data_IF_502415236155
#
_entry.id   IF_502415236155
#
_cell.length_a   1.000
_cell.length_b   1.000
_cell.length_c   1.000
_cell.angle_alpha   90.00
_cell.angle_beta   90.00
_cell.angle_gamma   90.00
#
_symmetry.space_group_name_H-M   'P 1'
#
loop_
_entity.id
_entity.type
_entity.pdbx_description
1 polymer ?
#
# COMPACT_ATOMS: atom_id res chain seq x y z
N UNK A 1 -12.14 89.51 37.78
CA UNK A 1 -10.65 88.52 37.90
C UNK A 1 -11.10 87.72 36.68
N UNK A 2 -10.53 87.31 35.64
CA UNK A 2 -8.82 86.59 35.51
C UNK A 2 -9.77 85.59 35.20
N UNK A 3 -9.44 85.12 33.40
CA UNK A 3 -8.26 83.99 33.36
C UNK A 3 -8.40 82.19 33.56
N UNK A 4 -8.30 81.25 32.83
CA UNK A 4 -8.19 80.78 31.04
C UNK A 4 -8.21 79.24 31.31
N UNK A 5 -8.70 78.71 30.22
CA UNK A 5 -8.40 78.09 29.17
C UNK A 5 -8.01 76.53 29.65
N UNK A 6 -8.73 76.06 28.72
CA UNK A 6 -7.85 74.76 28.05
C UNK A 6 -9.45 73.77 27.43
N UNK A 7 -9.47 74.08 26.43
CA UNK A 7 -8.67 73.03 24.83
C UNK A 7 -8.80 71.07 25.05
N UNK A 8 -9.90 70.60 24.42
CA UNK A 8 -9.83 69.84 23.65
C UNK A 8 -10.91 69.77 22.45
N UNK A 9 -10.39 70.13 21.14
CA UNK A 9 -11.44 69.75 20.01
C UNK A 9 -11.02 68.50 19.20
N UNK A 10 -12.03 67.80 18.72
CA UNK A 10 -11.35 66.29 18.03
C UNK A 10 -12.93 65.29 17.77
N UNK A 11 -14.04 65.83 17.29
CA UNK A 11 -14.40 64.80 16.91
C UNK A 11 -16.07 65.48 16.06
N UNK A 12 -15.96 64.40 14.90
CA UNK A 12 -17.41 64.65 14.19
C UNK A 12 -17.67 66.22 13.05
N UNK A 13 -16.58 65.74 11.76
CA UNK A 13 -17.98 66.54 10.53
C UNK A 13 -18.14 65.07 9.92
N UNK A 14 -19.46 65.03 9.68
CA UNK A 14 -20.39 64.35 8.73
C UNK A 14 -19.73 65.16 7.39
N UNK A 15 -19.54 63.91 6.20
CA UNK A 15 -19.89 64.66 4.91
C UNK A 15 -20.52 63.39 4.07
N UNK A 16 -21.38 63.82 3.53
CA UNK A 16 -22.44 62.98 2.38
C UNK A 16 -21.74 62.32 0.79
N UNK A 17 -22.29 61.42 0.48
CA UNK A 17 -21.26 60.95 -0.87
C UNK A 17 -21.57 61.59 -1.97
N UNK A 18 -21.50 61.63 -2.78
CA UNK A 18 -21.26 61.79 -4.70
C UNK A 18 -20.61 60.35 -5.20
N UNK A 19 -21.04 59.55 -6.25
CA UNK A 19 -20.29 58.66 -6.66
C UNK A 19 -19.38 59.02 -8.36
N UNK A 20 -18.74 57.84 -8.34
CA UNK A 20 -18.25 57.72 -9.71
C UNK A 20 -17.46 56.46 -9.78
N UNK A 21 -18.22 55.65 -10.38
CA UNK A 21 -18.00 54.28 -10.01
C UNK A 21 -17.11 53.59 -11.90
N UNK A 22 -16.11 53.11 -11.95
CA UNK A 22 -15.48 52.50 -13.42
C UNK A 22 -14.27 51.64 -12.40
N UNK A 23 -14.56 50.08 -12.53
CA UNK A 23 -14.79 49.32 -13.26
C UNK A 23 -13.68 48.21 -13.60
N UNK A 24 -13.14 47.23 -12.97
CA UNK A 24 -13.05 46.02 -13.84
C UNK A 24 -11.36 45.74 -13.35
N UNK A 25 -10.17 44.89 -12.92
CA UNK A 25 -9.52 44.16 -13.78
C UNK A 25 -8.33 44.22 -12.21
N UNK A 26 -8.58 42.84 -11.52
CA UNK A 26 -7.21 42.24 -11.16
C UNK A 26 -7.90 41.15 -10.13
N UNK A 27 -7.90 39.67 -10.68
CA UNK A 27 -8.59 38.61 -9.84
C UNK A 27 -8.48 38.20 -8.42
N UNK A 28 -8.68 38.03 -7.57
CA UNK A 28 -8.89 37.59 -6.16
C UNK A 28 -9.12 35.77 -6.89
N UNK A 29 -8.03 35.08 -6.97
CA UNK A 29 -8.56 34.20 -7.43
C UNK A 29 -7.14 33.29 -6.08
N UNK A 30 -7.28 33.62 -4.92
CA UNK A 30 -6.71 32.41 -4.03
C UNK A 30 -7.91 31.71 -3.35
N UNK A 31 -8.08 30.69 -4.73
CA UNK A 31 -8.71 29.27 -4.30
C UNK A 31 -7.56 28.20 -4.52
N UNK A 32 -7.47 26.99 -3.16
CA UNK A 32 -6.80 25.40 -3.80
C UNK A 32 -5.69 25.94 -3.64
N UNK A 33 -4.97 26.41 -2.46
CA UNK A 33 -4.03 25.63 -1.85
C UNK A 33 -4.37 24.91 -0.56
N UNK A 34 -5.51 24.22 -0.89
CA UNK A 34 -5.67 23.62 0.59
C UNK A 34 -4.42 22.56 0.51
N UNK A 35 -3.62 23.18 1.59
CA UNK A 35 -2.81 22.55 2.08
C UNK A 35 -3.78 20.74 2.91
N UNK A 36 -4.30 20.37 2.38
CA UNK A 36 -4.82 18.86 2.78
C UNK A 36 -3.17 18.14 3.78
N UNK A 37 -2.79 18.74 4.71
CA UNK A 37 -2.06 18.27 5.30
C UNK A 37 -2.90 16.83 6.19
N UNK A 38 -3.30 16.37 5.12
CA UNK A 38 -3.51 14.55 5.43
C UNK A 38 -2.78 14.64 6.79
N UNK A 39 -3.00 13.99 7.78
CA UNK A 39 -2.15 13.36 8.59
C UNK A 39 -1.95 12.15 8.37
N UNK A 40 -0.98 11.68 7.90
CA UNK A 40 -0.03 10.44 7.83
C UNK A 40 -0.90 9.88 8.21
N UNK A 41 -1.88 8.92 7.56
CA UNK A 41 -2.71 7.74 8.09
C UNK A 41 -1.56 7.21 8.25
N UNK A 42 -1.49 7.06 10.25
CA UNK A 42 -0.46 5.64 11.12
C UNK A 42 -0.56 4.59 10.44
N UNK A 43 -1.64 4.31 9.89
CA UNK A 43 -1.49 2.76 8.70
C UNK A 43 -1.81 2.87 7.22
N UNK A 44 -0.75 2.94 6.73
CA UNK A 44 -0.57 3.46 5.16
C UNK A 44 -1.04 1.56 4.15
N UNK A 45 -2.53 2.28 3.64
CA UNK A 45 -2.72 0.80 2.59
C UNK A 45 -1.86 0.92 1.42
N UNK A 46 -1.38 -0.48 1.11
CA UNK A 46 -0.33 -0.48 0.22
C UNK A 46 -1.10 -1.20 -1.21
N UNK A 47 -0.56 -0.18 -2.16
CA UNK A 47 -1.16 -0.80 -3.40
C UNK A 47 -0.65 -2.10 -3.60
N UNK A 48 -1.70 -2.99 -4.38
CA UNK A 48 -0.55 -4.55 -4.30
C UNK A 48 -1.21 -5.03 -5.86
N UNK A 49 -0.25 -4.00 -6.71
CA UNK A 49 -0.99 -5.05 -8.22
C UNK A 49 -0.64 -6.50 -8.04
N UNK A 50 -1.54 -6.97 -8.97
CA UNK A 50 -1.40 -8.45 -9.59
C UNK A 50 0.03 -8.61 -10.67
N UNK A 51 1.06 -9.09 -10.17
CA UNK A 51 1.96 -9.99 -11.48
C UNK A 51 2.12 -11.23 -11.48
N UNK A 52 2.08 -11.60 -13.22
CA UNK A 52 2.28 -13.21 -13.42
C UNK A 52 3.64 -13.80 -12.64
N UNK A 53 3.53 -15.12 -12.21
CA UNK A 53 4.36 -15.67 -11.71
C UNK A 53 6.22 -15.52 -12.86
N UNK A 54 5.66 -15.73 -14.07
CA UNK A 54 6.50 -16.05 -15.22
C UNK A 54 7.21 -14.54 -14.94
N UNK A 55 6.55 -13.23 -14.96
CA UNK A 55 7.42 -11.48 -14.95
C UNK A 55 7.42 -11.75 -14.02
N UNK A 56 7.34 -12.33 -12.71
CA UNK A 56 8.18 -12.18 -11.42
C UNK A 56 9.36 -12.72 -11.47
N UNK A 57 9.14 -13.98 -11.92
CA UNK A 57 10.36 -14.90 -11.89
C UNK A 57 11.45 -14.96 -12.83
N UNK A 58 11.27 -13.95 -13.87
CA UNK A 58 12.34 -13.28 -14.42
C UNK A 58 13.38 -12.35 -13.91
N UNK A 59 12.91 -11.70 -12.72
CA UNK A 59 13.16 -10.55 -11.94
C UNK A 59 13.86 -11.01 -11.05
N UNK A 60 13.28 -12.09 -9.95
CA UNK A 60 13.66 -12.80 -8.61
C UNK A 60 13.87 -13.98 -8.61
N UNK A 61 15.19 -14.43 -8.13
CA UNK A 61 15.54 -16.04 -7.83
C UNK A 61 15.77 -16.42 -6.51
N UNK A 62 15.70 -17.57 -6.25
CA UNK A 62 15.86 -17.99 -4.77
C UNK A 62 16.75 -17.71 -4.46
N UNK A 63 17.17 -17.65 -3.22
CA UNK A 63 18.83 -17.17 -2.85
C UNK A 63 19.54 -18.83 -2.31
N UNK A 64 20.45 -18.94 -2.85
CA UNK A 64 21.22 -20.16 -2.41
C UNK A 64 21.43 -20.68 -0.95
N UNK A 65 20.68 -21.37 -0.54
CA UNK A 65 21.53 -22.00 1.04
C UNK A 65 20.06 -21.81 1.18
N UNK A 66 18.44 -20.74 0.69
CA UNK A 66 17.71 -20.36 1.70
C UNK A 66 16.48 -21.17 0.85
N UNK A 67 16.14 -22.39 1.94
CA UNK A 67 15.29 -22.91 1.76
C UNK A 67 13.25 -22.37 2.20
N UNK A 68 12.72 -22.60 0.98
CA UNK A 68 11.14 -22.61 1.71
C UNK A 68 10.98 -22.41 3.21
N UNK A 69 9.89 -21.99 4.13
CA UNK A 69 9.50 -22.19 5.36
C UNK A 69 8.59 -22.53 5.51
N UNK A 70 7.98 -23.68 5.85
CA UNK A 70 6.88 -24.12 5.95
C UNK A 70 6.06 -23.99 7.28
N UNK A 71 5.35 -23.39 7.73
CA UNK A 71 4.97 -23.39 9.40
C UNK A 71 3.56 -23.86 9.18
N UNK A 72 2.80 -24.54 10.05
CA UNK A 72 1.74 -25.09 10.51
C UNK A 72 1.41 -24.15 11.83
N UNK A 73 0.18 -23.50 11.63
CA UNK A 73 -0.99 -23.06 12.78
C UNK A 73 -2.22 -23.42 13.07
N UNK A 74 -2.32 -23.52 14.63
CA UNK A 74 -3.71 -23.81 14.56
C UNK A 74 -4.16 -22.76 15.53
N UNK A 75 -5.50 -23.18 15.64
CA UNK A 75 -6.68 -22.03 16.53
C UNK A 75 -7.40 -23.62 17.25
N UNK A 76 -7.71 -22.80 18.63
CA UNK A 76 -8.51 -23.62 19.59
C UNK A 76 -9.48 -24.21 19.38
N UNK A 77 -9.55 -25.21 19.81
CA UNK A 77 -10.30 -26.06 19.67
C UNK A 77 -10.86 -27.06 18.02
N UNK A 78 -9.61 -26.33 16.80
CA UNK A 78 -9.62 -26.87 15.55
C UNK A 78 -7.77 -28.23 15.60
N UNK A 79 -8.09 -29.07 15.07
CA UNK A 79 -6.70 -29.60 14.56
C UNK A 79 -5.72 -28.62 13.87
N UNK A 80 -4.31 -29.06 13.05
CA UNK A 80 -3.82 -27.86 12.53
C UNK A 80 -4.70 -27.66 11.30
N UNK A 81 -4.99 -26.12 11.78
CA UNK A 81 -5.66 -25.44 11.09
C UNK A 81 -5.11 -25.35 9.59
N UNK A 82 -4.04 -25.07 9.32
CA UNK A 82 -3.37 -24.61 7.96
C UNK A 82 -1.69 -24.53 8.55
N UNK A 83 -1.64 -23.48 6.70
CA UNK A 83 0.25 -24.03 6.81
C UNK A 83 0.47 -21.86 6.25
N UNK A 84 1.67 -21.69 7.12
CA UNK A 84 1.96 -20.49 6.23
C UNK A 84 2.85 -20.93 5.67
N UNK A 85 3.39 -20.53 4.43
CA UNK A 85 4.38 -20.82 3.39
C UNK A 85 5.67 -19.36 3.32
N UNK A 86 6.92 -19.38 3.00
CA UNK A 86 7.46 -18.23 2.92
C UNK A 86 8.92 -18.34 2.16
N UNK A 87 8.71 -18.00 1.43
CA UNK A 87 10.10 -17.54 0.85
C UNK A 87 11.34 -16.11 0.99
N UNK A 88 12.33 -16.43 0.42
CA UNK A 88 13.30 -15.06 0.59
C UNK A 88 13.75 -15.31 -0.84
N UNK A 89 13.43 -14.10 -2.11
CA UNK A 89 14.17 -14.19 -3.20
C UNK A 89 15.26 -13.03 -3.35
N UNK A 90 16.33 -13.24 -3.89
CA UNK A 90 16.93 -11.76 -4.36
C UNK A 90 16.94 -11.75 -5.86
N UNK A 91 16.61 -10.16 -6.10
CA UNK A 91 16.92 -9.31 -7.37
C UNK A 91 17.67 -9.81 -8.05
N UNK A 92 17.37 -9.36 -9.69
CA UNK A 92 18.70 -9.76 -10.15
C UNK A 92 18.26 -8.85 -11.70
N UNK A 93 19.76 -8.06 -12.30
CA UNK A 93 19.89 -7.40 -13.63
C UNK A 93 19.88 -5.98 -12.65
N UNK A 94 18.49 -5.34 -12.99
CA UNK A 94 18.38 -3.40 -12.67
C UNK A 94 17.75 -3.98 -11.01
N UNK A 95 17.14 -4.97 -10.62
CA UNK A 95 16.56 -5.18 -9.36
C UNK A 95 17.67 -5.94 -8.27
N UNK A 96 19.16 -5.59 -8.88
CA UNK A 96 19.95 -6.46 -7.92
C UNK A 96 20.01 -5.48 -6.43
N UNK A 97 19.84 -6.70 -5.52
CA UNK A 97 20.60 -5.58 -3.92
C UNK A 97 19.01 -5.53 -3.39
N UNK A 98 18.14 -5.92 -4.34
CA UNK A 98 16.59 -5.80 -3.75
C UNK A 98 16.07 -7.38 -3.31
N UNK A 99 15.51 -7.51 -2.32
CA UNK A 99 14.63 -8.86 -1.56
C UNK A 99 13.29 -9.01 -1.59
N UNK A 100 13.03 -9.95 -2.29
CA UNK A 100 11.18 -10.21 -2.23
C UNK A 100 10.70 -11.51 -1.29
N UNK A 101 10.48 -10.81 -0.39
CA UNK A 101 9.78 -11.59 0.84
C UNK A 101 7.95 -12.45 0.22
N UNK A 102 7.64 -13.19 -0.07
CA UNK A 102 7.06 -14.07 -0.62
C UNK A 102 6.14 -14.86 0.56
N UNK A 103 4.89 -14.75 0.42
CA UNK A 103 3.98 -15.39 1.89
C UNK A 103 2.75 -15.85 1.18
N UNK A 104 2.32 -16.83 2.01
CA UNK A 104 1.17 -17.78 1.16
C UNK A 104 0.56 -18.43 2.37
N UNK A 105 -0.47 -17.79 2.58
CA UNK A 105 -1.60 -19.07 3.46
C UNK A 105 -2.35 -19.84 3.31
N UNK A 106 -2.06 -21.13 3.62
CA UNK A 106 -3.06 -22.21 3.66
C UNK A 106 -3.87 -22.28 4.14
N UNK A 107 -5.34 -22.66 4.04
CA UNK A 107 -6.19 -22.87 5.26
C UNK A 107 -6.73 -24.41 4.79
N UNK A 108 -6.15 -25.56 5.54
CA UNK A 108 -6.59 -26.70 5.71
C UNK A 108 -8.45 -27.05 5.79
N UNK A 109 -8.86 -28.24 5.34
CA UNK A 109 -10.56 -28.25 5.22
C UNK A 109 -11.29 -28.89 6.57
N UNK A 110 -10.68 -28.33 7.83
CA UNK A 110 -10.74 -28.72 8.96
C UNK A 110 -12.26 -27.60 9.61
N UNK A 111 -12.93 -28.56 10.99
CA UNK A 111 -13.86 -27.51 11.64
C UNK A 111 -13.46 -27.72 13.05
N UNK A 112 -14.06 -26.65 13.79
CA UNK A 112 -13.76 -26.40 14.90
C UNK A 112 -15.08 -27.26 15.65
N UNK A 113 -14.70 -27.46 16.87
CA UNK A 113 -15.44 -27.92 18.15
C UNK A 113 -16.95 -27.72 18.03
N UNK A 114 -17.24 -26.78 17.10
CA UNK A 114 -18.93 -26.30 16.99
C UNK A 114 -19.61 -27.00 15.50
N UNK A 115 -18.49 -27.62 15.09
CA UNK A 115 -18.47 -28.11 13.60
C UNK A 115 -18.18 -27.17 12.56
N UNK A 116 -18.06 -25.59 12.72
CA UNK A 116 -18.12 -25.08 11.71
C UNK A 116 -16.64 -24.73 11.21
N UNK A 117 -16.76 -24.41 9.51
CA UNK A 117 -15.17 -24.49 9.02
C UNK A 117 -14.55 -23.33 9.27
N UNK A 118 -13.44 -23.87 9.45
CA UNK A 118 -12.07 -22.70 9.93
C UNK A 118 -12.03 -21.85 8.89
N UNK A 119 -11.67 -20.05 9.24
CA UNK A 119 -10.89 -19.38 8.03
C UNK A 119 -10.00 -18.71 8.77
N UNK A 120 -9.84 -18.12 8.08
CA UNK A 120 -8.63 -16.89 8.22
C UNK A 120 -9.50 -15.33 7.70
N UNK A 121 -9.43 -14.52 9.07
CA UNK A 121 -9.65 -12.83 8.79
C UNK A 121 -8.43 -12.71 8.56
N UNK A 122 -7.65 -12.45 8.72
CA UNK A 122 -6.09 -12.02 8.73
C UNK A 122 -5.10 -12.33 9.08
N UNK A 123 -4.38 -11.80 8.59
CA UNK A 123 -2.62 -12.91 9.41
C UNK A 123 -1.73 -10.96 9.73
N UNK A 124 -1.12 -10.80 10.47
CA UNK A 124 -0.37 -9.61 10.79
C UNK A 124 1.38 -10.51 11.11
N UNK A 125 2.18 -9.76 10.37
CA UNK A 125 3.52 -10.52 11.30
C UNK A 125 4.53 -8.85 11.00
N UNK A 126 5.46 -8.94 12.05
CA UNK A 126 6.30 -7.89 12.44
C UNK A 126 7.46 -8.24 11.17
N UNK A 127 7.38 -6.46 10.45
CA UNK A 127 8.62 -6.42 8.99
C UNK A 127 9.57 -5.57 9.55
N UNK A 128 10.35 -5.89 9.71
CA UNK A 128 11.13 -5.10 10.32
C UNK A 128 12.19 -3.80 9.50
N UNK A 129 11.73 -3.55 8.41
CA UNK A 129 12.17 -2.37 7.21
C UNK A 129 11.01 -1.88 6.68
N UNK A 130 11.11 -0.74 5.88
CA UNK A 130 10.06 -0.16 5.77
C UNK A 130 10.01 -0.33 3.64
N UNK A 131 9.21 -1.16 3.27
CA UNK A 131 8.90 -1.75 2.13
C UNK A 131 9.17 -0.57 0.98
N UNK A 132 10.04 -1.53 0.15
CA UNK A 132 11.15 -1.03 -0.59
C UNK A 132 9.90 -0.77 -1.96
N UNK A 133 9.52 0.44 -2.70
CA UNK A 133 9.41 0.46 -3.68
C UNK A 133 9.91 0.02 -5.45
N UNK A 134 9.67 -0.88 -6.16
CA UNK A 134 10.22 -1.05 -7.41
C UNK A 134 8.91 -1.58 -8.47
N UNK A 135 9.12 -0.24 -9.67
CA UNK A 135 8.60 -1.01 -11.03
C UNK A 135 8.76 -1.68 -11.71
N UNK A 136 8.25 -3.00 -11.34
CA UNK A 136 8.25 -4.30 -11.66
C UNK A 136 7.23 -4.37 -12.80
N UNK A 137 6.35 -3.69 -13.02
CA UNK A 137 5.72 -3.85 -14.00
C UNK A 137 5.59 -3.10 -15.51
N UNK A 138 6.96 -2.06 -15.43
CA UNK A 138 7.44 -1.14 -16.38
C UNK A 138 6.00 -0.56 -16.76
N UNK A 139 5.44 0.70 -15.81
CA UNK A 139 4.67 1.36 -15.91
C UNK A 139 5.14 2.98 -15.98
N UNK A 140 6.60 2.83 -16.11
CA UNK A 140 7.12 4.51 -15.75
C UNK A 140 6.69 4.99 -14.70
N UNK A 141 6.14 4.77 -13.26
CA UNK A 141 6.19 5.53 -12.62
C UNK A 141 6.78 4.71 -10.96
N UNK A 142 6.55 5.37 -9.60
CA UNK A 142 7.37 5.06 -8.67
C UNK A 142 7.67 3.72 -8.32
N UNK A 143 6.74 2.25 -8.88
CA UNK A 143 6.00 1.00 -8.75
C UNK A 143 5.39 0.76 -7.44
N UNK A 144 5.94 -0.32 -7.24
CA UNK A 144 4.66 -0.86 -5.74
C UNK A 144 5.56 -1.40 -4.97
N UNK A 145 5.67 -1.64 -3.58
CA UNK A 145 6.03 -2.30 -2.35
C UNK A 145 5.93 -3.60 -2.44
N UNK A 146 4.43 -3.57 -2.87
CA UNK A 146 3.78 -5.12 -2.74
C UNK A 146 3.44 -5.29 -3.61
N UNK A 147 3.05 -6.93 -4.82
CA UNK A 147 2.59 -7.37 -5.56
C UNK A 147 1.59 -8.49 -4.87
N UNK A 148 1.17 -9.10 -5.95
CA UNK A 148 0.21 -10.71 -5.47
C UNK A 148 0.01 -11.69 -6.61
N UNK A 149 0.97 -12.52 -6.26
CA UNK A 149 0.77 -14.14 -7.88
C UNK A 149 -0.65 -14.53 -7.37
N UNK A 150 -0.90 -14.70 -8.77
CA UNK A 150 -2.27 -15.83 -8.48
C UNK A 150 -2.36 -16.48 -9.49
N UNK A 151 -1.29 -16.60 -9.86
CA UNK A 151 -0.78 -17.87 -11.23
C UNK A 151 0.37 -18.51 -10.91
N UNK A 152 0.94 -19.40 -11.40
CA UNK A 152 2.01 -20.61 -11.19
C UNK A 152 2.80 -20.72 -9.82
N UNK A 153 4.03 -20.53 -9.70
CA UNK A 153 5.00 -20.79 -8.80
C UNK A 153 5.95 -19.71 -8.35
N UNK A 154 5.72 -19.17 -7.67
CA UNK A 154 6.92 -17.61 -7.08
C UNK A 154 8.20 -18.34 -6.40
N UNK A 155 9.51 -18.60 -7.25
CA UNK A 155 10.35 -19.62 -6.20
C UNK A 155 10.17 -20.93 -6.58
N UNK A 156 10.24 -21.12 -5.32
CA UNK A 156 10.17 -22.74 -4.92
C UNK A 156 8.79 -22.41 -3.80
N UNK A 157 7.96 -21.68 -3.85
CA UNK A 157 6.48 -21.96 -3.17
C UNK A 157 5.23 -21.94 -4.59
N UNK A 158 4.52 -22.97 -4.46
CA UNK A 158 3.73 -23.57 -5.06
C UNK A 158 2.98 -22.64 -4.69
N UNK A 159 2.34 -21.93 -5.66
CA UNK A 159 0.44 -22.20 -5.59
C UNK A 159 -0.14 -23.58 -5.23
N UNK A 160 -0.46 -24.07 -4.24
CA UNK A 160 -1.43 -25.54 -4.27
C UNK A 160 -2.66 -24.76 -5.54
N UNK A 161 -2.71 -25.54 -6.36
CA UNK A 161 -3.90 -25.76 -7.10
C UNK A 161 -5.11 -25.18 -6.45
N UNK A 162 -5.61 -24.57 -6.40
CA UNK A 162 -7.14 -24.91 -6.02
C UNK A 162 -7.75 -26.09 -5.95
N UNK A 163 -8.18 -26.66 -4.58
CA UNK A 163 -8.66 -27.44 -5.32
C UNK A 163 -10.15 -27.55 -5.88
N UNK A 164 -10.54 -28.42 -6.72
CA UNK A 164 -11.76 -28.05 -7.71
C UNK A 164 -12.79 -27.70 -6.79
N UNK A 165 -13.23 -26.47 -7.08
CA UNK A 165 -14.10 -25.32 -6.79
C UNK A 165 -13.81 -24.53 -5.34
N UNK A 166 -12.36 -24.55 -4.85
CA UNK A 166 -11.75 -23.69 -4.31
C UNK A 166 -11.34 -22.75 -5.46
N UNK A 167 -10.99 -21.35 -4.51
CA UNK A 167 -10.61 -20.33 -5.60
C UNK A 167 -8.86 -19.80 -4.61
N UNK A 168 -8.60 -19.16 -5.49
CA UNK A 168 -7.16 -18.36 -4.83
C UNK A 168 -7.40 -17.30 -4.54
N UNK A 169 -7.30 -16.67 -3.18
CA UNK A 169 -7.80 -15.97 -2.83
C UNK A 169 -7.14 -14.79 -2.45
N UNK A 170 -7.14 -13.41 -2.92
CA UNK A 170 -6.09 -12.30 -2.61
C UNK A 170 -6.47 -11.11 -2.07
N UNK A 171 -5.45 -10.85 -0.90
CA UNK A 171 -6.28 -10.14 0.00
C UNK A 171 -6.77 -8.60 0.05
N UNK A 172 -8.13 -8.22 0.48
CA UNK A 172 -8.47 -7.09 0.17
C UNK A 172 -7.97 -5.74 0.70
N UNK A 173 -7.00 -5.71 1.48
CA UNK A 173 -6.04 -4.87 1.59
C UNK A 173 -4.70 -5.70 2.41
N UNK A 174 -3.83 -4.42 1.91
CA UNK A 174 -2.49 -4.81 2.54
C UNK A 174 -1.75 -3.41 3.42
N UNK A 175 -2.04 -3.74 4.59
CA UNK A 175 -1.42 -2.85 5.44
C UNK A 175 -0.21 -2.86 5.86
N UNK A 176 0.26 -1.34 5.57
CA UNK A 176 2.07 -0.95 6.22
C UNK A 176 1.70 -0.42 7.63
N UNK A 177 2.06 -0.73 8.72
CA UNK A 177 1.75 0.57 9.91
C UNK A 177 3.51 0.34 10.40
N UNK A 178 4.04 1.26 10.41
CA UNK A 178 5.34 1.59 10.74
C UNK A 178 5.35 2.10 11.91
N UNK A 179 6.02 1.35 13.08
CA UNK A 179 6.52 1.76 14.81
C UNK A 179 7.83 2.45 14.53
N UNK A 180 8.39 2.45 15.95
CA UNK A 180 9.24 3.07 16.64
C UNK A 180 10.34 2.64 16.23
N UNK A 181 11.01 1.20 16.21
CA UNK A 181 11.42 0.35 16.56
C UNK A 181 11.54 -0.49 15.38
N UNK A 182 9.93 -1.20 14.68
CA UNK A 182 9.92 -2.05 13.88
C UNK A 182 8.31 -1.97 13.44
N UNK A 183 8.39 -1.93 12.35
CA UNK A 183 6.64 -2.19 11.48
C UNK A 183 5.75 -3.29 11.39
N UNK A 184 4.80 -3.35 10.89
CA UNK A 184 4.09 -4.70 10.91
C UNK A 184 3.16 -4.65 9.50
N UNK A 185 3.30 -5.49 8.89
CA UNK A 185 2.13 -6.11 7.82
C UNK A 185 1.23 -6.61 7.99
N UNK A 186 -0.26 -6.34 8.02
CA UNK A 186 -1.40 -6.51 8.31
C UNK A 186 -1.96 -7.28 6.61
N UNK A 187 -1.92 -8.65 6.19
CA UNK A 187 -3.08 -8.72 5.29
C UNK A 187 -4.02 -9.10 5.78
N UNK A 188 -5.12 -8.77 5.02
CA UNK A 188 -7.23 -8.33 5.49
C UNK A 188 -7.70 -9.71 3.87
N UNK A 189 -8.07 -10.67 4.61
CA UNK A 189 -9.11 -11.24 3.80
C UNK A 189 -10.67 -10.92 3.80
N UNK A 190 -10.97 -10.89 5.27
CA UNK A 190 -12.11 -10.48 5.11
C UNK A 190 -12.63 -8.79 5.31
N UNK A 191 -13.67 -8.67 4.51
CA UNK A 191 -13.93 -7.28 4.36
C UNK A 191 -15.55 -7.26 4.07
N UNK A 192 -16.01 -7.23 5.69
CA UNK A 192 -17.39 -6.61 5.24
C UNK A 192 -17.81 -5.62 4.22
N UNK A 193 -17.42 -4.34 4.11
CA UNK A 193 -17.45 -3.17 3.30
C UNK A 193 -17.52 -3.88 1.80
N UNK A 194 -16.64 -4.72 1.62
CA UNK A 194 -16.46 -5.11 0.02
C UNK A 194 -17.19 -6.46 0.01
N UNK A 195 -18.18 -7.08 0.85
CA UNK A 195 -18.93 -7.99 0.60
C UNK A 195 -17.73 -9.37 0.76
N UNK A 196 -16.51 -9.26 0.58
CA UNK A 196 -15.54 -10.48 0.81
C UNK A 196 -15.43 -11.19 2.52
N UNK A 197 -15.57 -12.25 2.06
CA UNK A 197 -15.46 -13.45 3.07
C UNK A 197 -14.32 -13.79 3.12
N UNK A 198 -13.89 -14.13 4.86
CA UNK A 198 -12.47 -14.57 5.28
C UNK A 198 -11.98 -15.02 4.21
N UNK A 199 -10.85 -16.01 3.99
CA UNK A 199 -9.99 -17.32 3.63
C UNK A 199 -10.70 -18.27 3.85
N UNK A 200 -11.37 -19.41 2.93
CA UNK A 200 -11.84 -20.01 4.11
C UNK A 200 -11.56 -21.72 3.95
N UNK A 201 -12.29 -22.64 4.69
CA UNK A 201 -11.20 -23.64 4.77
C UNK A 201 -11.08 -24.19 3.09
N UNK A 202 -9.90 -24.81 3.18
CA UNK A 202 -9.54 -25.84 1.87
C UNK A 202 -8.79 -24.39 0.54
N UNK A 203 -9.09 -23.23 0.97
CA UNK A 203 -8.73 -22.09 0.34
C UNK A 203 -6.93 -21.83 0.37
N UNK A 204 -6.42 -20.98 -0.40
CA UNK A 204 -5.23 -20.60 -0.07
C UNK A 204 -5.09 -19.13 -1.03
N UNK A 205 -4.39 -18.31 -0.51
CA UNK A 205 -4.03 -17.36 -0.51
C UNK A 205 -3.41 -17.13 -1.80
N UNK A 206 -3.59 -15.76 -2.78
CA UNK A 206 -2.25 -15.47 -3.61
C UNK A 206 -0.93 -15.39 -2.63
N UNK A 207 -0.05 -15.90 -3.77
CA UNK A 207 1.82 -15.12 -2.95
C UNK A 207 1.86 -14.21 -2.73
N UNK A 208 1.71 -13.31 -1.86
CA UNK A 208 2.44 -11.99 -1.67
C UNK A 208 3.19 -11.37 -1.33
N UNK A 209 4.22 -11.04 -2.53
CA UNK A 209 5.35 -10.15 -2.86
C UNK A 209 5.31 -9.22 -2.18
N UNK A 210 6.40 -8.65 -1.14
CA UNK A 210 6.88 -7.94 -0.07
C UNK A 210 8.31 -7.28 -0.15
N UNK A 211 8.82 -6.51 -1.20
CA UNK A 211 10.19 -6.17 -1.37
C UNK A 211 10.41 -4.77 0.09
N UNK A 212 11.65 -5.60 -0.21
CA UNK A 212 13.06 -4.48 0.73
C UNK A 212 14.41 -4.81 0.39
N UNK A 213 15.17 -3.39 1.04
CA UNK A 213 16.64 -4.16 0.66
C UNK A 213 17.39 -4.46 1.77
N UNK A 214 16.37 -5.18 3.03
CA UNK A 214 17.41 -5.48 4.05
C UNK A 214 17.37 -7.07 3.94
N UNK A 215 18.62 -7.80 4.77
CA UNK A 215 18.93 -9.40 4.75
C UNK A 215 17.45 -9.76 5.39
N UNK A 216 17.43 -11.01 5.57
CA UNK A 216 16.47 -11.36 5.99
C UNK A 216 16.76 -12.21 7.58
N UNK A 217 15.53 -12.53 7.98
CA UNK A 217 15.13 -13.36 9.55
C UNK A 217 14.04 -13.87 9.36
N UNK A 218 13.40 -14.55 10.30
CA UNK A 218 12.25 -15.06 10.26
C UNK A 218 11.61 -14.93 11.95
N UNK A 219 9.98 -14.51 11.91
CA UNK A 219 9.35 -13.90 12.43
C UNK A 219 7.95 -14.82 12.77
N UNK A 220 7.54 -14.34 14.00
CA UNK A 220 6.19 -15.39 14.16
C UNK A 220 5.45 -14.21 13.64
N UNK A 221 4.22 -15.03 12.80
CA UNK A 221 3.05 -14.06 12.13
C UNK A 221 1.61 -14.79 13.14
N UNK A 222 0.94 -13.98 13.35
CA UNK A 222 -0.29 -13.88 14.09
C UNK A 222 -1.25 -14.12 13.17
N UNK A 223 -2.08 -15.03 12.53
CA UNK A 223 -3.13 -15.27 12.24
C UNK A 223 -4.71 -15.00 12.93
N UNK A 224 -5.42 -14.26 12.41
CA UNK A 224 -6.97 -14.05 13.18
C UNK A 224 -7.71 -14.77 12.40
N UNK A 225 -8.35 -15.39 13.35
CA UNK A 225 -9.85 -15.97 13.33
C UNK A 225 -11.05 -15.53 14.81
N UNK A 226 -12.15 -15.89 14.65
CA UNK A 226 -13.20 -15.77 15.86
C UNK A 226 -12.25 -16.82 17.25
N UNK A 227 -12.01 -17.53 16.72
CA UNK A 227 -10.89 -18.69 17.98
C UNK A 227 -9.38 -17.77 17.79
N UNK A 228 -8.85 -17.94 18.82
CA UNK A 228 -7.76 -17.37 19.14
C UNK A 228 -6.63 -18.54 18.69
N UNK A 229 -5.78 -18.12 18.64
CA UNK A 229 -4.10 -18.80 17.59
C UNK A 229 -3.46 -19.85 18.85
N UNK A 230 -3.47 -20.43 19.30
CA UNK A 230 -2.83 -20.97 20.06
C UNK A 230 -1.41 -21.56 19.41
N UNK A 231 -0.87 -21.36 17.94
CA UNK A 231 0.36 -22.03 17.63
C UNK A 231 0.61 -20.90 16.81
N UNK A 232 1.61 -19.89 16.77
CA UNK A 232 2.58 -18.87 15.67
C UNK A 232 3.12 -19.97 14.76
N UNK A 233 3.06 -19.77 13.58
CA UNK A 233 3.90 -20.21 12.29
C UNK A 233 5.28 -19.19 12.47
N UNK A 234 5.97 -19.32 11.75
CA UNK A 234 7.07 -18.87 11.60
C UNK A 234 7.08 -18.31 10.08
N UNK A 235 7.28 -17.01 9.75
CA UNK A 235 7.59 -16.69 8.32
C UNK A 235 9.41 -15.65 8.31
N UNK A 236 9.31 -15.63 6.90
CA UNK A 236 10.80 -14.77 6.45
C UNK A 236 10.27 -12.98 7.24
N UNK A 237 11.13 -12.63 7.20
CA UNK A 237 10.89 -10.99 7.68
C UNK A 237 12.50 -10.48 7.65
N UNK A 238 12.19 -8.50 7.00
CA UNK A 238 13.48 -8.35 7.29
C UNK A 238 14.26 -8.66 8.48
N UNK A 239 15.17 -8.33 8.56
CA UNK A 239 16.02 -8.69 9.78
C UNK A 239 16.14 -7.21 10.65
N UNK A 240 16.06 -5.76 9.67
CA UNK A 240 16.33 -4.68 10.44
C UNK A 240 16.64 -3.79 9.24
N UNK A 241 15.67 -2.47 9.33
CA UNK A 241 16.35 -1.31 8.53
C UNK A 241 15.50 0.03 8.97
N UNK A 242 15.64 1.01 7.96
CA UNK A 242 15.03 2.32 8.34
C UNK A 242 13.25 1.72 8.80
N UNK A 243 12.70 1.90 9.76
CA UNK A 243 11.14 2.14 9.79
C UNK A 243 10.00 3.21 9.37
N UNK A 244 10.19 3.66 8.11
CA UNK A 244 9.31 4.75 7.99
C UNK A 244 8.17 4.45 7.26
N UNK A 245 7.45 5.77 7.10
CA UNK A 245 6.22 5.40 6.06
C UNK A 245 6.59 5.30 4.29
N UNK A 246 6.01 4.14 3.99
CA UNK A 246 6.29 3.73 2.41
C UNK A 246 6.33 4.82 1.56
N UNK A 247 7.13 5.55 0.73
CA UNK A 247 6.92 7.13 -0.03
C UNK A 247 5.93 7.06 -0.44
N UNK A 248 4.70 7.91 -0.97
CA UNK A 248 3.39 7.44 -1.66
C UNK A 248 3.92 8.24 -2.85
N UNK A 249 3.50 8.03 -4.21
CA UNK A 249 4.17 8.19 -5.28
C UNK A 249 3.82 9.77 -5.32
N UNK A 250 4.69 10.97 -5.25
CA UNK A 250 4.22 12.33 -5.54
C UNK A 250 3.07 12.82 -7.04
N UNK A 251 2.24 13.42 -6.62
CA UNK A 251 1.27 13.88 -7.78
C UNK A 251 2.13 14.88 -8.91
N UNK A 252 3.08 15.25 -8.46
CA UNK A 252 4.21 15.96 -9.87
C UNK A 252 4.08 15.29 -10.47
N UNK A 253 4.20 13.78 -10.68
CA UNK A 253 4.07 13.31 -11.76
C UNK A 253 3.34 12.88 -12.98
N UNK A 254 1.88 13.32 -12.21
CA UNK A 254 0.80 13.47 -12.77
C UNK A 254 0.95 14.70 -13.77
N UNK A 255 1.08 15.59 -13.27
CA UNK A 255 1.44 16.95 -13.60
C UNK A 255 1.84 17.15 -14.84
N UNK A 256 3.28 16.70 -14.85
CA UNK A 256 3.99 16.33 -16.06
C UNK A 256 3.90 15.43 -16.91
N UNK A 257 2.62 15.04 -17.30
CA UNK A 257 2.15 14.03 -17.93
C UNK A 257 0.91 15.07 -18.24
N UNK A 258 0.03 15.92 -17.67
CA UNK A 258 -0.91 16.46 -18.40
C UNK A 258 -0.19 17.62 -18.84
N UNK A 259 1.02 18.64 -18.57
CA UNK A 259 1.71 19.12 -19.14
C UNK A 259 2.04 18.99 -20.46
N UNK A 260 2.35 17.36 -20.77
CA UNK A 260 2.83 16.98 -21.92
C UNK A 260 1.56 16.78 -22.96
N UNK A 261 0.58 16.64 -22.76
CA UNK A 261 -0.41 16.73 -23.85
C UNK A 261 -1.29 17.53 -23.78
N UNK A 262 -0.89 19.09 -23.15
CA UNK A 262 -0.73 20.58 -23.38
C UNK A 262 0.06 20.89 -24.67
N UNK A 263 1.33 20.74 -24.21
CA UNK A 263 2.28 21.04 -25.27
C UNK A 263 2.20 20.22 -26.64
N UNK A 264 1.35 19.37 -26.68
CA UNK A 264 1.79 18.38 -27.88
C UNK A 264 0.04 18.85 -28.72
N UNK A 265 -0.50 19.36 -28.10
CA UNK A 265 -2.28 20.09 -28.42
C UNK A 265 -1.65 21.49 -29.07
N UNK A 266 -0.70 22.33 -28.79
CA UNK A 266 -0.44 23.78 -28.47
C UNK A 266 0.70 23.60 -29.99
N UNK A 267 1.09 22.45 -30.24
CA UNK A 267 2.44 22.40 -31.22
C UNK A 267 1.38 22.40 -32.60
N UNK A 268 0.46 21.00 -32.11
CA UNK A 268 -0.63 20.75 -33.44
C UNK A 268 -1.18 21.89 -33.83
N UNK A 269 -1.90 22.64 -33.20
CA UNK A 269 -2.69 23.88 -33.21
C UNK A 269 -1.55 25.09 -34.52
N UNK A 270 -0.11 25.04 -34.42
CA UNK A 270 0.67 26.04 -34.31
C UNK A 270 0.96 25.35 -35.67
N UNK A 271 1.00 24.08 -36.12
CA UNK A 271 1.50 23.84 -37.67
C UNK A 271 0.24 23.71 -38.20
N UNK A 272 -0.73 23.71 -38.07
CA UNK A 272 -2.04 23.37 -38.38
C UNK A 272 -1.69 25.26 -39.37
N UNK A 273 -1.96 25.50 -39.08
CA UNK A 273 -2.24 27.22 -39.10
C UNK A 273 -0.84 27.64 -40.49
N UNK A 274 0.27 27.20 -40.29
CA UNK A 274 1.34 27.36 -40.91
C UNK A 274 1.22 26.49 -42.71
N UNK A 275 0.16 25.15 -42.52
CA UNK A 275 -0.32 24.62 -43.79
C UNK A 275 -1.36 25.70 -44.07
N UNK A 276 -2.05 26.77 -43.60
CA UNK A 276 -3.51 27.29 -44.58
C UNK A 276 -2.69 28.24 -44.75
N UNK A 277 -1.43 28.84 -44.78
CA UNK A 277 -0.87 30.33 -45.11
C UNK A 277 -0.45 30.22 -46.38
#
# INVERSE_FOLDING_TARGET
MRRASQINPGRSTRMNKISSALALGAGLVLSAASSTAHATPIVQNLNAPEISASAFNSLFKPIDGVAPLTSAYQFMGTPVTGIVESQVLEGTGAFAGLYAYAYQFGVNKVSDVSGEPTSVNSASLQFNATPALADLLNTGGPGSSVFVVTDGKVGNLDLPAAAPGSVIQTPTSIAWLPGSQTGALTFQYLDPAKDKGPLGAGATSGTIVVLTSQPYTTKPVSVQNANPQITYPAAYSAQGGPIQEVPVPEPSTVLAWAGMIGAATLVKRVRDRRKAA
#
